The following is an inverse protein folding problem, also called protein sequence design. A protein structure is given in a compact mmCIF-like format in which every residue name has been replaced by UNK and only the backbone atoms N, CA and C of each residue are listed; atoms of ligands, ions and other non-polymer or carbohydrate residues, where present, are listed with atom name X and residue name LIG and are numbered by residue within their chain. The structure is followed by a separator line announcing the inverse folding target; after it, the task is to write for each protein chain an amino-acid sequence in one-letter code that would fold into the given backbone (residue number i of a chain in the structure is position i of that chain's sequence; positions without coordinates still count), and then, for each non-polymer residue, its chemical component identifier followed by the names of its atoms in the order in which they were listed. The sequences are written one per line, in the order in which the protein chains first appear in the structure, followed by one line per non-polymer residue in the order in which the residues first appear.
data_IF_300197232134
#
_entry.id   IF_300197232134
#
_cell.length_a   1.000
_cell.length_b   1.000
_cell.length_c   1.000
_cell.angle_alpha   90.00
_cell.angle_beta   90.00
_cell.angle_gamma   90.00
#
_symmetry.space_group_name_H-M   'P 1'
#
loop_
_entity.id
_entity.type
_entity.pdbx_description
1 polymer ?
#
# COMPACT_ATOMS: atom_id res chain seq x y z
N UNK A 1 -5.32 54.73 -92.09
CA UNK A 1 -5.30 55.10 -91.09
C UNK A 1 -5.57 56.06 -90.24
N UNK A 2 -6.28 55.73 -89.01
CA UNK A 2 -7.44 56.32 -88.41
C UNK A 2 -6.33 57.07 -87.28
N UNK A 3 -5.87 57.93 -87.85
CA UNK A 3 -5.51 59.32 -86.81
C UNK A 3 -6.69 59.65 -85.42
N UNK A 4 -6.70 58.35 -84.26
CA UNK A 4 -6.79 59.07 -82.93
C UNK A 4 -6.28 60.07 -82.53
N UNK A 5 -7.09 61.66 -82.73
CA UNK A 5 -7.22 62.61 -82.01
C UNK A 5 -7.48 62.77 -80.27
N UNK A 6 -6.33 62.42 -79.61
CA UNK A 6 -7.63 62.42 -77.69
C UNK A 6 -7.51 63.87 -77.79
N UNK A 7 -8.87 64.02 -77.32
CA UNK A 7 -9.46 65.19 -77.18
C UNK A 7 -8.61 66.00 -75.82
N UNK A 8 -8.44 67.14 -75.57
CA UNK A 8 -7.55 67.54 -74.61
C UNK A 8 -8.62 67.57 -73.41
N UNK A 9 -8.12 67.26 -72.19
CA UNK A 9 -8.85 67.18 -70.99
C UNK A 9 -9.25 68.26 -70.71
N UNK A 10 -11.01 68.67 -70.37
CA UNK A 10 -11.52 69.70 -69.96
C UNK A 10 -10.94 69.87 -68.36
N UNK A 11 -10.91 70.99 -67.80
CA UNK A 11 -11.23 71.62 -66.47
C UNK A 11 -12.34 70.70 -65.69
N UNK A 12 -13.36 70.30 -66.45
CA UNK A 12 -14.04 69.69 -65.96
C UNK A 12 -13.86 68.04 -65.73
N UNK A 13 -13.54 67.92 -66.40
CA UNK A 13 -12.29 65.95 -66.39
C UNK A 13 -11.73 66.30 -65.18
N UNK A 14 -10.66 67.11 -65.01
CA UNK A 14 -9.77 67.15 -64.19
C UNK A 14 -10.56 67.37 -62.27
N UNK A 15 -11.35 68.37 -62.68
CA UNK A 15 -12.23 68.33 -61.15
C UNK A 15 -12.81 67.11 -60.92
N UNK A 16 -13.52 66.54 -61.80
CA UNK A 16 -14.04 64.75 -61.53
C UNK A 16 -13.09 64.23 -60.95
N UNK A 17 -11.65 64.32 -61.37
CA UNK A 17 -10.31 63.29 -61.08
C UNK A 17 -10.61 63.67 -59.42
N UNK A 18 -10.23 64.77 -59.42
CA UNK A 18 -9.61 64.94 -58.12
C UNK A 18 -10.94 65.12 -56.75
N UNK A 19 -12.23 64.94 -56.99
CA UNK A 19 -13.16 64.37 -56.26
C UNK A 19 -12.97 62.85 -56.02
N UNK A 20 -12.98 62.10 -57.08
CA UNK A 20 -12.61 60.77 -56.91
C UNK A 20 -11.66 60.31 -56.37
N UNK A 21 -10.92 61.10 -56.72
CA UNK A 21 -8.92 60.76 -55.59
C UNK A 21 -9.26 61.36 -54.18
N UNK A 22 -10.11 61.92 -53.84
CA UNK A 22 -10.58 62.69 -52.65
C UNK A 22 -11.38 61.41 -51.73
N UNK A 23 -12.12 60.77 -52.34
CA UNK A 23 -13.27 59.93 -51.52
C UNK A 23 -12.31 58.91 -51.44
N UNK A 24 -11.26 58.29 -52.57
CA UNK A 24 -10.41 57.44 -52.29
C UNK A 24 -9.53 57.33 -51.12
N UNK A 25 -9.14 58.94 -50.44
CA UNK A 25 -8.21 58.87 -49.76
C UNK A 25 -9.16 58.87 -48.55
N UNK A 26 -10.64 59.26 -48.18
CA UNK A 26 -11.24 58.93 -47.04
C UNK A 26 -11.54 57.58 -46.99
N UNK A 27 -11.45 56.92 -47.91
CA UNK A 27 -11.69 54.71 -48.24
C UNK A 27 -10.21 54.96 -47.30
N UNK A 28 -9.23 55.12 -47.57
CA UNK A 28 -7.76 54.53 -47.11
C UNK A 28 -7.57 55.13 -45.87
N UNK A 29 -8.23 56.26 -45.48
CA UNK A 29 -8.14 56.78 -43.68
C UNK A 29 -8.71 55.66 -43.24
N UNK A 30 -9.86 55.43 -43.11
CA UNK A 30 -11.45 54.95 -42.62
C UNK A 30 -10.19 53.07 -42.53
N UNK A 31 -9.54 52.95 -43.34
CA UNK A 31 -8.95 51.46 -43.46
C UNK A 31 -7.51 51.59 -42.63
N UNK A 32 -7.03 52.55 -42.52
CA UNK A 32 -5.74 52.59 -41.32
C UNK A 32 -6.33 52.59 -40.16
N UNK A 33 -7.59 53.49 -39.65
CA UNK A 33 -7.87 53.55 -38.76
C UNK A 33 -8.20 52.06 -38.35
N UNK A 34 -9.17 50.83 -39.16
CA UNK A 34 -9.06 49.85 -38.71
C UNK A 34 -8.20 49.26 -38.76
N UNK A 35 -6.88 49.20 -39.45
CA UNK A 35 -5.23 48.74 -39.12
C UNK A 35 -4.79 48.94 -37.86
N UNK A 36 -4.87 50.05 -37.31
CA UNK A 36 -4.16 50.35 -35.81
C UNK A 36 -5.00 49.78 -34.69
N UNK A 37 -6.46 49.95 -34.90
CA UNK A 37 -7.17 49.10 -34.18
C UNK A 37 -7.09 47.51 -33.79
N UNK A 38 -6.73 46.65 -35.12
CA UNK A 38 -6.41 45.75 -35.58
C UNK A 38 -5.33 44.97 -34.65
N UNK A 39 -4.46 46.23 -34.96
CA UNK A 39 -2.79 46.05 -34.41
C UNK A 39 -2.60 46.01 -32.90
N UNK A 40 -3.57 46.50 -32.32
CA UNK A 40 -3.36 46.97 -30.86
C UNK A 40 -4.03 45.26 -30.14
N UNK A 41 -5.21 44.90 -30.95
CA UNK A 41 -5.90 43.68 -30.46
C UNK A 41 -4.78 42.29 -30.40
N UNK A 42 -4.24 42.42 -31.62
CA UNK A 42 -3.42 41.71 -31.94
C UNK A 42 -1.66 41.46 -30.84
N UNK A 43 -1.56 42.47 -30.47
CA UNK A 43 -0.52 43.00 -29.50
C UNK A 43 -1.19 42.62 -28.18
N UNK A 44 -2.33 42.87 -27.58
CA UNK A 44 -3.07 42.55 -26.21
C UNK A 44 -2.86 40.76 -26.52
N UNK A 45 -3.40 40.24 -27.71
CA UNK A 45 -3.51 38.67 -27.40
C UNK A 45 -1.70 38.16 -27.48
N UNK A 46 -0.76 38.80 -28.06
CA UNK A 46 0.14 38.46 -27.93
C UNK A 46 0.66 38.78 -26.41
N UNK A 47 0.63 39.40 -25.46
CA UNK A 47 0.62 39.50 -24.46
C UNK A 47 0.20 38.70 -23.61
N UNK A 48 -1.33 38.15 -23.25
CA UNK A 48 -1.30 37.53 -22.67
C UNK A 48 -1.25 35.54 -23.33
N UNK A 49 -1.12 35.43 -24.27
CA UNK A 49 -0.23 34.08 -24.84
C UNK A 49 0.81 33.93 -24.27
N UNK A 50 1.88 35.41 -24.46
CA UNK A 50 2.84 34.71 -23.36
C UNK A 50 2.58 34.91 -22.22
N UNK A 51 1.91 35.34 -21.19
CA UNK A 51 1.37 35.36 -19.89
C UNK A 51 1.17 34.30 -19.61
N UNK A 52 0.13 33.09 -20.30
CA UNK A 52 -0.90 32.11 -19.81
C UNK A 52 0.80 30.86 -20.51
N UNK A 53 1.46 30.83 -21.47
CA UNK A 53 2.39 30.30 -21.87
C UNK A 53 3.62 30.00 -20.64
N UNK A 54 4.09 31.36 -19.91
CA UNK A 54 4.63 30.88 -18.65
C UNK A 54 4.15 30.52 -17.67
N UNK A 55 3.10 30.40 -17.58
CA UNK A 55 2.00 29.92 -16.31
C UNK A 55 1.91 28.31 -16.42
N UNK A 56 1.65 28.10 -17.66
CA UNK A 56 1.54 26.64 -18.20
C UNK A 56 3.09 25.88 -17.95
N UNK A 57 4.54 26.55 -18.44
CA UNK A 57 5.94 25.86 -17.50
C UNK A 57 5.82 26.20 -16.51
N UNK A 58 5.46 26.86 -15.77
CA UNK A 58 6.29 26.45 -14.45
C UNK A 58 4.77 25.75 -13.85
N UNK A 59 3.67 25.60 -14.27
CA UNK A 59 3.00 24.28 -13.87
C UNK A 59 3.30 22.67 -14.32
N UNK A 60 3.91 22.98 -15.37
CA UNK A 60 4.57 22.10 -15.97
C UNK A 60 6.04 21.82 -14.97
N UNK A 61 6.25 22.49 -14.67
CA UNK A 61 7.94 22.54 -13.83
C UNK A 61 7.32 22.07 -12.38
N UNK A 62 6.89 22.20 -12.06
CA UNK A 62 5.90 22.07 -10.36
C UNK A 62 5.56 20.37 -10.92
N UNK A 63 4.93 20.21 -11.60
CA UNK A 63 4.48 18.91 -11.57
C UNK A 63 5.05 17.80 -11.88
N UNK A 64 6.43 18.15 -12.47
CA UNK A 64 7.79 17.03 -12.79
C UNK A 64 8.17 16.81 -11.53
N UNK A 65 8.56 18.05 -10.66
CA UNK A 65 8.68 17.84 -9.20
C UNK A 65 8.27 16.87 -7.96
N UNK A 66 6.87 17.23 -8.89
CA UNK A 66 5.42 16.20 -7.58
C UNK A 66 5.58 14.67 -8.06
N UNK A 67 5.85 14.59 -9.50
CA UNK A 67 5.68 13.06 -9.70
C UNK A 67 6.85 12.48 -9.66
N UNK A 68 8.46 13.54 -9.78
CA UNK A 68 9.62 12.53 -8.89
C UNK A 68 9.46 12.75 -7.91
N UNK A 69 8.90 13.13 -6.46
CA UNK A 69 8.57 13.16 -5.18
C UNK A 69 7.73 11.75 -4.88
N UNK A 70 6.78 11.44 -5.51
CA UNK A 70 5.86 10.59 -5.69
C UNK A 70 6.55 9.53 -6.20
N UNK A 71 7.62 9.32 -7.13
CA UNK A 71 8.03 8.39 -7.28
C UNK A 71 9.09 7.74 -6.73
N UNK A 72 9.90 8.73 -5.89
CA UNK A 72 10.62 8.39 -4.47
C UNK A 72 10.34 7.49 -3.43
N UNK A 73 8.88 8.47 -2.98
CA UNK A 73 8.04 7.75 -2.56
C UNK A 73 7.89 6.19 -2.17
N UNK A 74 7.48 5.63 -3.55
CA UNK A 74 6.78 4.41 -3.90
C UNK A 74 8.17 3.46 -3.88
N UNK A 75 9.07 3.81 -4.22
CA UNK A 75 10.42 3.21 -4.59
C UNK A 75 10.82 3.14 -3.34
N UNK A 76 10.90 3.97 -1.93
CA UNK A 76 11.14 3.78 -0.78
C UNK A 76 9.72 2.74 -0.16
N UNK A 77 8.81 2.75 -0.06
CA UNK A 77 7.69 1.89 -0.01
C UNK A 77 8.16 0.30 -0.55
N UNK A 78 8.07 0.10 -2.03
CA UNK A 78 8.54 -1.23 -1.95
C UNK A 78 9.93 -1.90 -1.64
N UNK A 79 10.92 -1.32 -1.52
CA UNK A 79 12.19 -1.28 -0.74
C UNK A 79 11.55 -1.94 1.17
N UNK A 80 10.70 -1.13 1.38
CA UNK A 80 10.05 -0.98 2.86
C UNK A 80 9.42 -2.18 3.03
N UNK A 81 8.36 -2.59 1.94
CA UNK A 81 7.46 -3.94 1.88
C UNK A 81 8.29 -5.27 1.44
N UNK A 82 9.21 -5.15 0.75
CA UNK A 82 10.50 -6.14 0.57
C UNK A 82 10.98 -6.70 1.79
N UNK A 83 11.78 -6.00 2.27
CA UNK A 83 12.20 -6.14 3.85
C UNK A 83 11.20 -6.29 5.20
N UNK A 84 9.58 -6.10 5.14
CA UNK A 84 8.76 -6.31 5.62
C UNK A 84 8.38 -7.74 5.51
N UNK A 85 8.22 -8.12 4.10
CA UNK A 85 7.91 -9.45 3.72
C UNK A 85 9.66 -10.85 4.72
N UNK A 86 10.68 -10.36 3.76
CA UNK A 86 11.70 -11.12 4.41
C UNK A 86 11.43 -11.08 5.97
N UNK A 87 11.42 -10.36 6.73
CA UNK A 87 11.12 -10.10 7.84
C UNK A 87 10.04 -11.22 8.31
N UNK A 88 8.94 -11.65 7.74
CA UNK A 88 8.07 -12.08 8.18
C UNK A 88 8.22 -14.09 7.98
N UNK A 89 8.85 -14.06 6.37
CA UNK A 89 9.78 -15.32 6.29
C UNK A 89 10.50 -16.11 7.26
N UNK A 90 11.66 -14.82 8.33
CA UNK A 90 12.61 -15.45 9.35
C UNK A 90 12.10 -15.50 10.47
N UNK A 91 10.00 -14.54 11.02
CA UNK A 91 9.38 -15.23 11.74
C UNK A 91 8.51 -16.66 11.82
N UNK A 92 8.50 -16.81 10.26
CA UNK A 92 7.64 -17.70 10.27
C UNK A 92 8.82 -19.35 10.48
N UNK A 93 9.79 -18.93 10.23
CA UNK A 93 10.73 -20.04 10.61
C UNK A 93 11.15 -20.50 11.71
N UNK A 94 11.29 -19.32 12.32
CA UNK A 94 11.50 -19.27 13.86
C UNK A 94 10.29 -19.90 14.44
N UNK A 95 9.05 -19.56 13.92
CA UNK A 95 7.74 -20.15 14.72
C UNK A 95 7.82 -21.70 14.90
N UNK A 96 8.26 -22.41 12.88
CA UNK A 96 8.12 -23.60 12.80
C UNK A 96 8.93 -24.39 14.05
N UNK A 97 10.19 -23.86 13.66
CA UNK A 97 11.06 -24.17 14.98
C UNK A 97 11.11 -24.86 16.02
N UNK A 98 10.56 -23.43 16.72
CA UNK A 98 10.31 -23.40 18.22
C UNK A 98 8.70 -24.49 18.56
N UNK A 99 7.57 -24.73 17.16
CA UNK A 99 6.78 -25.97 17.16
C UNK A 99 7.24 -27.13 17.53
N UNK A 100 8.53 -27.31 16.57
CA UNK A 100 9.21 -28.35 16.16
C UNK A 100 10.07 -28.74 18.11
N UNK A 101 10.62 -27.86 18.45
CA UNK A 101 11.37 -27.93 19.92
C UNK A 101 10.03 -28.06 20.44
N UNK A 102 8.93 -27.68 20.98
CA UNK A 102 8.56 -27.61 22.03
C UNK A 102 7.59 -29.19 21.63
N UNK A 103 7.12 -29.82 20.70
CA UNK A 103 6.78 -30.98 20.78
C UNK A 103 7.92 -32.27 20.94
N UNK A 104 9.06 -31.77 20.60
CA UNK A 104 10.01 -32.71 21.15
C UNK A 104 10.35 -32.65 22.47
N UNK A 105 10.23 -31.79 22.95
CA UNK A 105 10.28 -31.34 24.37
C UNK A 105 9.25 -32.23 24.99
N UNK A 106 7.81 -31.60 24.94
CA UNK A 106 7.33 -32.38 24.89
C UNK A 106 6.70 -34.18 25.42
N UNK A 107 7.17 -34.58 23.98
CA UNK A 107 7.71 -36.21 23.85
C UNK A 107 8.74 -36.70 25.07
N UNK A 108 9.56 -36.12 25.04
CA UNK A 108 11.47 -36.45 26.13
C UNK A 108 10.56 -36.33 27.24
N UNK A 109 9.65 -35.03 27.70
CA UNK A 109 9.17 -35.23 29.19
C UNK A 109 7.96 -36.21 29.55
N UNK A 110 7.03 -36.83 28.81
CA UNK A 110 6.26 -38.13 28.69
C UNK A 110 6.73 -39.26 28.21
N UNK A 111 8.07 -38.99 27.72
CA UNK A 111 8.68 -40.71 27.23
C UNK A 111 8.64 -42.02 28.59
N UNK A 112 8.36 -41.75 29.63
CA UNK A 112 8.86 -42.69 30.97
C UNK A 112 7.58 -42.54 31.48
N UNK A 113 6.26 -41.65 30.94
CA UNK A 113 5.07 -41.56 31.50
C UNK A 113 3.86 -42.62 30.78
N UNK A 114 3.36 -43.30 31.68
CA UNK A 114 2.32 -44.52 30.79
C UNK A 114 0.77 -44.04 31.42
N UNK A 115 0.27 -43.89 30.39
CA UNK A 115 -1.41 -43.35 30.30
C UNK A 115 -1.98 -44.44 30.41
N UNK A 116 -2.89 -45.00 31.74
CA UNK A 116 -4.06 -46.07 31.49
C UNK A 116 -5.45 -44.91 30.99
N UNK A 117 -6.09 -45.63 30.36
CA UNK A 117 -7.27 -45.61 30.14
C UNK A 117 -8.33 -46.40 30.62
N UNK A 118 -9.53 -46.08 30.47
CA UNK A 118 -10.70 -47.37 30.98
C UNK A 118 -10.21 -47.81 32.42
N UNK A 119 -9.57 -46.77 33.13
CA UNK A 119 -9.93 -46.88 34.88
C UNK A 119 -10.94 -46.60 35.31
N UNK A 120 -11.62 -47.51 36.22
CA UNK A 120 -12.81 -46.89 36.69
C UNK A 120 -12.90 -45.64 37.44
N UNK A 121 -13.73 -44.57 37.25
CA UNK A 121 -13.80 -43.53 37.97
C UNK A 121 -14.44 -43.56 39.61
N UNK A 122 -13.89 -42.54 39.83
CA UNK A 122 -14.83 -43.03 41.71
C UNK A 122 -15.90 -42.24 41.86
N UNK A 123 -17.54 -43.06 42.05
CA UNK A 123 -18.60 -42.32 42.06
C UNK A 123 -18.74 -41.86 43.52
N UNK A 124 -17.98 -41.16 43.92
CA UNK A 124 -18.15 -40.49 45.23
C UNK A 124 -18.29 -38.87 44.62
N UNK A 125 -17.99 -39.02 43.61
CA UNK A 125 -18.70 -37.11 43.89
C UNK A 125 -17.40 -36.16 44.08
N UNK A 126 -16.60 -36.33 44.29
CA UNK A 126 -15.49 -35.85 44.84
C UNK A 126 -14.19 -36.09 44.07
N UNK A 127 -12.86 -35.12 44.35
CA UNK A 127 -11.65 -35.55 43.60
C UNK A 127 -10.95 -36.50 44.34
N UNK A 128 -10.62 -37.80 43.65
CA UNK A 128 -10.39 -38.87 43.85
C UNK A 128 -9.04 -38.49 44.39
N UNK A 129 -8.33 -38.97 45.43
CA UNK A 129 -7.76 -38.88 46.58
C UNK A 129 -6.35 -39.70 45.77
N UNK A 130 -5.13 -39.60 45.67
CA UNK A 130 -3.68 -39.95 44.83
C UNK A 130 -3.45 -41.54 45.65
N UNK A 131 -3.92 -41.60 46.70
CA UNK A 131 -3.64 -43.37 46.88
C UNK A 131 -4.96 -44.72 46.65
N UNK A 132 -6.07 -43.81 46.47
CA UNK A 132 -7.41 -44.19 46.07
C UNK A 132 -6.35 -44.70 44.42
N UNK A 133 -7.00 -43.52 44.03
CA UNK A 133 -6.20 -43.55 42.20
C UNK A 133 -4.85 -44.81 41.96
N UNK A 134 -4.16 -44.87 42.65
CA UNK A 134 -2.79 -46.12 43.15
C UNK A 134 -3.60 -47.14 42.96
N UNK A 135 -4.59 -47.02 44.53
CA UNK A 135 -5.35 -48.96 44.46
C UNK A 135 -6.20 -49.27 43.18
N UNK A 136 -6.51 -48.48 42.46
CA UNK A 136 -7.48 -48.71 41.87
C UNK A 136 -6.60 -48.47 40.43
N UNK A 137 -5.73 -48.54 39.93
CA UNK A 137 -4.72 -48.54 39.01
C UNK A 137 -4.23 -49.95 39.11
N UNK A 138 -3.59 -50.28 40.17
CA UNK A 138 -2.82 -51.81 40.66
C UNK A 138 -3.72 -52.66 40.50
N UNK A 139 -5.28 -52.46 40.99
CA UNK A 139 -6.45 -53.07 40.80
C UNK A 139 -5.98 -53.61 39.41
N UNK A 140 -6.28 -52.73 38.03
CA UNK A 140 -6.83 -52.83 37.08
C UNK A 140 -5.41 -53.31 36.05
N UNK A 141 -4.07 -52.72 36.57
CA UNK A 141 -2.97 -53.88 36.05
C UNK A 141 -3.55 -55.32 35.87
N UNK A 142 -3.49 -55.48 37.43
CA UNK A 142 -4.05 -56.97 37.94
C UNK A 142 -4.88 -58.00 36.71
N UNK A 143 -5.71 -57.29 37.25
CA UNK A 143 -7.34 -57.47 36.39
C UNK A 143 -7.61 -57.50 34.84
N UNK A 144 -6.86 -56.57 33.91
CA UNK A 144 -6.69 -55.95 33.16
C UNK A 144 -5.60 -56.80 32.11
N UNK A 145 -4.25 -56.52 32.62
CA UNK A 145 -3.13 -56.86 32.34
C UNK A 145 -2.66 -58.20 32.75
N UNK A 146 -3.39 -59.29 33.34
CA UNK A 146 -3.35 -60.29 34.38
C UNK A 146 -1.96 -60.29 34.62
N UNK A 147 -0.85 -59.06 35.60
CA UNK A 147 0.11 -58.85 36.10
C UNK A 147 -0.17 -59.41 37.56
N UNK A 148 0.86 -60.75 38.00
CA UNK A 148 0.83 -60.54 39.53
C UNK A 148 0.37 -59.77 40.49
N UNK A 149 -0.42 -60.06 41.52
CA UNK A 149 -0.69 -58.69 42.65
C UNK A 149 0.52 -58.54 43.44
N UNK A 150 1.35 -59.43 43.10
CA UNK A 150 2.96 -58.78 43.96
C UNK A 150 3.74 -57.87 43.52
N UNK A 151 3.44 -58.37 42.03
CA UNK A 151 4.40 -57.32 40.79
C UNK A 151 3.95 -55.99 40.93
N UNK A 152 2.29 -56.30 40.56
CA UNK A 152 1.92 -55.29 40.30
C UNK A 152 1.78 -54.10 41.82
N UNK A 153 1.99 -54.86 42.82
CA UNK A 153 2.42 -54.03 44.38
C UNK A 153 3.46 -53.43 44.43
N UNK A 154 4.57 -53.69 43.69
CA UNK A 154 6.40 -53.32 43.93
C UNK A 154 6.05 -52.33 42.77
N UNK A 155 5.19 -52.06 42.00
CA UNK A 155 5.25 -51.04 40.52
C UNK A 155 5.74 -49.39 41.87
N UNK A 156 6.61 -48.54 41.34
CA UNK A 156 6.69 -47.38 42.29
C UNK A 156 5.86 -46.25 41.32
N UNK A 157 4.80 -45.38 41.82
CA UNK A 157 4.18 -44.70 41.41
C UNK A 157 4.83 -43.19 42.04
N UNK A 158 5.23 -42.17 40.87
CA UNK A 158 5.32 -41.27 41.24
C UNK A 158 4.57 -40.17 41.50
N UNK A 159 3.68 -39.61 42.12
CA UNK A 159 2.75 -38.67 41.96
C UNK A 159 3.39 -37.60 42.68
N UNK A 160 4.07 -36.96 42.06
CA UNK A 160 4.67 -35.66 41.87
C UNK A 160 4.75 -34.48 40.55
N UNK A 161 3.54 -34.41 40.41
CA UNK A 161 2.90 -33.03 39.91
C UNK A 161 4.38 -31.39 40.28
N UNK A 162 5.21 -31.33 39.24
CA UNK A 162 5.59 -30.07 39.34
C UNK A 162 4.85 -28.99 39.87
N UNK A 163 5.17 -28.53 41.03
CA UNK A 163 4.52 -27.37 41.74
C UNK A 163 5.27 -25.87 40.96
N UNK A 164 4.83 -25.38 40.30
CA UNK A 164 5.31 -24.01 39.83
C UNK A 164 5.90 -23.62 40.80
N UNK A 165 6.97 -22.94 41.29
CA UNK A 165 7.75 -22.08 42.38
C UNK A 165 7.75 -20.82 41.44
N UNK A 166 6.02 -20.05 41.73
CA UNK A 166 6.05 -18.86 41.50
C UNK A 166 7.40 -18.17 42.07
N UNK A 167 8.57 -18.00 41.54
CA UNK A 167 9.40 -16.98 42.18
C UNK A 167 9.30 -15.80 41.31
N UNK A 168 8.55 -15.16 41.49
CA UNK A 168 8.27 -13.55 41.15
C UNK A 168 9.46 -13.18 42.14
N UNK A 169 10.79 -12.34 40.94
CA UNK A 169 11.56 -11.25 41.63
C UNK A 169 10.96 -9.83 40.90
N UNK A 170 10.27 -9.72 42.01
CA UNK A 170 10.36 -8.02 41.95
C UNK A 170 11.89 -7.94 42.09
N UNK A 171 12.40 -6.68 41.49
CA UNK A 171 13.41 -6.21 41.42
C UNK A 171 13.78 -5.12 40.25
#
# INVERSE_FOLDING_TARGET
MASCSAKEPTISDVMKCLVAISDRFAVVEKKLGVLDVLEKKVRSFEKELKSIWVAIDDRAKKLEERVSKIKDKVDGADIGAALLASRIEDLEKAKASLGDEVTYLKSQSMRDNLIFTSVPEDNSGGNESPEVTERKLRQHLHDALKLAKETASNIRTSAQIPRATSSGKDS
#
